data_IF_938088477612
#
_entry.id   IF_938088477612
#
_cell.length_a   1.000
_cell.length_b   1.000
_cell.length_c   1.000
_cell.angle_alpha   90.00
_cell.angle_beta   90.00
_cell.angle_gamma   90.00
#
_symmetry.space_group_name_H-M   'P 1'
#
loop_
_entity.id
_entity.type
_entity.pdbx_description
1 polymer ?
#
# COMPACT_ATOMS: atom_id res chain seq x y z
N UNK A 1 0.99 22.09 3.62
CA UNK A 1 1.09 22.22 4.82
C UNK A 1 2.45 21.26 5.39
N UNK A 2 2.68 21.26 6.70
CA UNK A 2 3.44 20.98 7.30
C UNK A 2 2.90 19.05 7.96
N UNK A 3 4.04 18.66 7.23
CA UNK A 3 3.51 16.77 7.97
C UNK A 3 4.30 16.84 9.52
N UNK A 4 3.60 16.01 9.85
CA UNK A 4 3.85 15.45 11.42
C UNK A 4 5.12 14.59 10.95
N UNK A 5 5.83 14.82 12.48
CA UNK A 5 7.29 14.18 12.53
C UNK A 5 7.16 12.63 12.04
N UNK A 6 6.62 11.87 12.37
CA UNK A 6 6.48 10.82 12.21
C UNK A 6 6.37 10.53 10.77
N UNK A 7 5.98 11.29 9.93
CA UNK A 7 5.21 11.16 8.26
C UNK A 7 6.36 12.19 7.58
N UNK A 8 7.30 12.38 8.44
CA UNK A 8 7.85 13.69 7.71
C UNK A 8 9.02 12.82 6.89
N UNK A 9 9.22 13.19 5.49
CA UNK A 9 10.58 12.57 5.11
C UNK A 9 11.39 13.96 5.17
N UNK A 10 12.88 12.94 5.35
CA UNK A 10 14.27 13.40 5.46
C UNK A 10 14.75 14.41 4.22
N UNK A 11 15.02 15.55 4.85
CA UNK A 11 15.50 16.46 3.84
C UNK A 11 16.93 15.60 3.54
N UNK A 12 17.66 16.16 2.28
CA UNK A 12 18.66 16.09 1.54
C UNK A 12 19.97 16.17 2.53
N UNK A 13 19.89 17.28 3.17
CA UNK A 13 21.33 17.23 4.58
C UNK A 13 20.97 16.10 5.45
N UNK A 14 19.69 15.83 6.02
CA UNK A 14 19.11 14.78 6.54
C UNK A 14 19.90 13.35 6.59
N UNK A 15 19.92 13.52 5.04
CA UNK A 15 19.99 12.32 4.21
C UNK A 15 21.73 11.67 4.17
N UNK A 16 22.54 12.76 3.87
CA UNK A 16 24.16 13.00 3.67
C UNK A 16 24.70 13.57 4.81
N UNK A 17 24.31 14.22 5.72
CA UNK A 17 24.85 14.95 6.27
C UNK A 17 25.67 13.88 7.49
N UNK A 18 26.74 14.19 7.30
CA UNK A 18 27.81 13.11 8.68
C UNK A 18 27.89 11.95 8.01
N UNK A 19 27.33 11.72 7.15
CA UNK A 19 27.24 10.11 6.13
C UNK A 19 28.31 10.00 5.48
N UNK A 20 28.77 8.77 5.15
CA UNK A 20 29.52 7.99 3.89
C UNK A 20 28.51 8.04 2.53
N UNK A 21 29.02 8.74 1.32
CA UNK A 21 28.17 8.22 0.20
C UNK A 21 28.41 7.32 -0.54
N UNK A 22 27.96 6.40 -0.94
CA UNK A 22 28.20 5.44 -2.00
C UNK A 22 27.84 5.85 -3.33
N UNK A 23 28.36 5.44 -4.27
CA UNK A 23 27.58 5.47 -5.95
C UNK A 23 27.89 4.09 -6.06
N UNK A 24 26.07 3.40 -6.65
CA UNK A 24 26.46 2.14 -6.75
C UNK A 24 26.39 2.46 -8.07
N UNK A 25 27.43 1.10 -9.35
CA UNK A 25 28.10 0.80 -10.52
C UNK A 25 26.34 1.08 -10.97
N UNK A 26 26.58 1.53 -12.61
CA UNK A 26 24.89 0.91 -13.36
C UNK A 26 24.45 -0.28 -13.67
N UNK A 27 25.57 -1.22 -13.11
CA UNK A 27 24.71 -2.84 -13.19
C UNK A 27 24.69 -3.18 -11.88
N UNK A 28 24.95 -2.52 -10.83
CA UNK A 28 24.54 -3.00 -9.15
C UNK A 28 23.00 -3.32 -9.78
N UNK A 29 23.10 -4.18 -8.99
CA UNK A 29 21.28 -4.86 -7.80
C UNK A 29 20.96 -3.82 -6.54
N UNK A 30 20.19 -2.17 -7.00
CA UNK A 30 19.74 -1.56 -6.07
C UNK A 30 19.35 -1.95 -5.36
N UNK A 31 18.60 -3.11 -5.12
CA UNK A 31 17.93 -3.96 -4.05
C UNK A 31 19.24 -4.35 -3.11
N UNK A 32 19.98 -4.99 -3.65
CA UNK A 32 21.03 -5.57 -2.73
C UNK A 32 21.96 -4.63 -1.95
N UNK A 33 22.24 -3.17 -2.89
CA UNK A 33 22.68 -1.93 -2.16
C UNK A 33 22.09 -1.12 -1.30
N UNK A 34 20.83 -1.10 -1.39
CA UNK A 34 19.66 -0.65 -0.12
C UNK A 34 19.32 -1.56 1.12
N UNK A 35 19.63 -2.58 0.66
CA UNK A 35 19.58 -3.81 1.78
C UNK A 35 20.96 -3.68 2.66
N UNK A 36 21.86 -3.43 1.92
CA UNK A 36 23.37 -3.38 2.61
C UNK A 36 23.91 -2.28 2.98
N UNK A 37 22.88 -0.92 3.02
CA UNK A 37 23.19 0.24 3.95
C UNK A 37 23.18 -0.18 5.44
N UNK A 38 24.53 1.16 5.92
CA UNK A 38 24.82 0.99 7.14
C UNK A 38 24.17 2.09 7.59
N UNK A 39 23.78 2.39 8.98
CA UNK A 39 23.08 3.52 9.28
C UNK A 39 23.72 4.54 9.43
N UNK A 40 25.07 4.99 9.10
CA UNK A 40 26.26 6.31 8.51
C UNK A 40 26.42 6.24 7.15
N UNK A 41 25.62 5.35 6.75
CA UNK A 41 26.02 5.37 4.96
C UNK A 41 24.61 6.09 4.22
N UNK A 42 24.61 6.33 3.00
CA UNK A 42 24.37 7.25 1.98
C UNK A 42 24.12 6.41 0.73
N UNK A 43 23.15 6.44 -0.30
CA UNK A 43 23.40 5.71 -1.34
C UNK A 43 23.06 7.07 -2.19
N UNK A 44 23.78 7.06 -3.30
CA UNK A 44 23.44 8.51 -4.55
C UNK A 44 23.37 7.75 -5.69
N UNK A 45 21.90 7.74 -6.21
CA UNK A 45 22.01 7.16 -7.73
C UNK A 45 21.94 7.62 -8.55
N UNK A 46 23.31 7.84 -9.38
CA UNK A 46 23.07 8.71 -10.55
C UNK A 46 22.63 8.24 -12.60
N UNK A 47 22.07 7.31 -12.25
CA UNK A 47 21.66 6.55 -13.18
C UNK A 47 20.01 6.82 -12.90
N UNK A 48 19.22 6.28 -14.10
CA UNK A 48 18.25 6.05 -14.22
C UNK A 48 17.38 5.01 -13.26
N UNK A 49 16.66 5.00 -12.32
CA UNK A 49 15.50 4.20 -11.92
C UNK A 49 14.40 3.28 -12.58
N UNK A 50 13.94 4.35 -13.23
CA UNK A 50 12.28 4.28 -14.33
C UNK A 50 13.13 3.38 -15.44
N UNK A 51 12.36 2.31 -15.96
CA UNK A 51 12.73 1.63 -17.49
C UNK A 51 13.06 2.87 -18.38
N UNK A 52 14.16 2.70 -19.87
CA UNK A 52 14.05 3.88 -20.26
C UNK A 52 13.26 4.62 -21.24
N UNK A 53 12.36 3.57 -21.54
CA UNK A 53 10.81 3.89 -21.87
C UNK A 53 9.89 5.28 -21.07
N UNK A 54 10.57 5.15 -20.26
CA UNK A 54 9.13 6.07 -19.27
C UNK A 54 10.32 7.35 -18.91
N UNK A 55 10.11 8.17 -19.12
CA UNK A 55 10.36 9.94 -19.15
C UNK A 55 10.25 10.51 -17.76
N UNK A 56 9.52 10.15 -17.06
CA UNK A 56 8.99 10.53 -15.53
C UNK A 56 8.34 9.65 -14.74
N UNK A 57 8.14 9.89 -13.50
CA UNK A 57 7.02 8.16 -12.77
C UNK A 57 5.82 8.98 -13.34
N UNK A 58 5.06 9.43 -13.47
CA UNK A 58 4.13 9.70 -13.82
C UNK A 58 3.50 9.35 -14.69
N UNK A 59 4.25 8.66 -16.02
CA UNK A 59 4.33 7.98 -17.27
C UNK A 59 4.19 6.77 -16.70
N UNK A 60 5.10 6.40 -15.94
CA UNK A 60 5.43 4.98 -15.31
C UNK A 60 4.26 4.74 -14.31
N UNK A 61 4.05 5.31 -13.84
CA UNK A 61 2.57 4.74 -12.93
C UNK A 61 1.11 4.82 -13.73
N UNK A 62 1.48 5.02 -14.69
CA UNK A 62 0.08 5.37 -15.53
C UNK A 62 0.13 4.13 -16.83
N UNK A 63 1.24 3.86 -17.32
CA UNK A 63 1.68 3.20 -18.57
C UNK A 63 2.83 2.24 -18.33
N UNK A 64 3.62 1.91 -17.19
CA UNK A 64 4.14 0.88 -16.98
C UNK A 64 3.38 -0.77 -16.57
N UNK A 65 4.67 -1.18 -15.87
CA UNK A 65 3.86 -2.81 -15.88
C UNK A 65 2.89 -2.97 -14.34
N UNK A 66 1.89 -3.75 -14.38
CA UNK A 66 1.45 -3.93 -13.17
C UNK A 66 1.19 -5.25 -12.55
N UNK A 67 1.52 -5.27 -11.61
CA UNK A 67 0.54 -6.64 -10.92
C UNK A 67 -0.69 -6.67 -10.72
N UNK A 68 -1.18 -7.87 -11.50
CA UNK A 68 -2.25 -7.80 -11.82
C UNK A 68 -3.10 -9.09 -10.89
N UNK A 69 -3.96 -8.81 -9.55
CA UNK A 69 -4.36 -9.96 -9.28
C UNK A 69 -5.98 -10.34 -9.73
N UNK A 70 -6.01 -11.28 -10.39
CA UNK A 70 -7.07 -12.09 -10.65
C UNK A 70 -7.71 -12.21 -9.93
N UNK A 71 -9.16 -12.76 -9.58
CA UNK A 71 -9.91 -13.41 -8.90
C UNK A 71 -9.14 -14.79 -9.04
N UNK A 72 -8.97 -15.62 -7.84
CA UNK A 72 -9.05 -17.29 -7.70
C UNK A 72 -10.16 -17.01 -6.59
N UNK A 73 -11.01 -18.63 -6.91
CA UNK A 73 -12.04 -17.97 -6.15
C UNK A 73 -11.59 -19.66 -4.36
N UNK A 74 -10.44 -20.30 -4.83
CA UNK A 74 -10.18 -20.70 -3.97
C UNK A 74 -8.98 -19.87 -3.18
N UNK A 75 -8.23 -19.16 -3.74
CA UNK A 75 -7.43 -18.14 -2.89
C UNK A 75 -7.79 -16.85 -2.17
N UNK A 76 -7.55 -16.36 -0.89
CA UNK A 76 -8.16 -15.64 -0.41
C UNK A 76 -7.64 -13.97 -1.04
N UNK A 77 -8.01 -12.95 -1.03
CA UNK A 77 -7.45 -11.84 -1.50
C UNK A 77 -6.07 -11.64 -1.81
N UNK A 78 -5.98 -11.41 -0.14
CA UNK A 78 -4.15 -11.36 0.02
C UNK A 78 -3.17 -11.73 -0.64
N UNK A 79 -3.75 -13.55 -0.48
CA UNK A 79 -2.73 -14.33 -1.38
C UNK A 79 -2.98 -14.28 -2.86
N UNK A 80 -4.14 -13.86 -3.45
CA UNK A 80 -4.19 -13.70 -4.82
C UNK A 80 -3.44 -12.21 -5.13
N UNK A 81 -3.39 -11.26 -4.55
CA UNK A 81 -2.51 -10.07 -4.80
C UNK A 81 -0.97 -10.52 -4.22
N UNK A 82 -0.54 -11.43 -3.43
CA UNK A 82 0.79 -11.64 -3.24
C UNK A 82 1.36 -12.63 -4.40
N UNK A 83 0.22 -13.40 -4.86
CA UNK A 83 0.92 -14.40 -6.18
C UNK A 83 0.90 -13.79 -7.37
N UNK A 84 -0.02 -12.84 -7.53
CA UNK A 84 0.17 -11.78 -8.76
C UNK A 84 1.43 -10.62 -8.29
N UNK A 85 1.95 -10.18 -7.30
CA UNK A 85 3.36 -9.53 -7.09
C UNK A 85 4.33 -10.54 -7.12
N UNK A 86 4.18 -11.47 -7.27
CA UNK A 86 5.52 -13.13 -7.45
C UNK A 86 5.24 -13.00 -8.56
N UNK A 87 4.49 -13.12 -9.45
CA UNK A 87 4.19 -13.66 -10.62
C UNK A 87 4.67 -12.41 -11.71
N UNK A 88 4.76 -11.08 -11.39
CA UNK A 88 5.05 -10.20 -12.04
C UNK A 88 6.62 -10.01 -12.14
N UNK A 89 7.28 -10.60 -12.84
CA UNK A 89 8.25 -11.57 -13.50
C UNK A 89 8.56 -9.77 -14.25
N UNK A 90 8.78 -8.52 -13.82
CA UNK A 90 8.92 -7.48 -14.51
C UNK A 90 8.98 -6.35 -13.37
N UNK A 91 9.94 -5.40 -13.86
CA UNK A 91 9.55 -3.99 -12.92
C UNK A 91 8.36 -3.60 -12.37
N UNK A 92 7.67 -3.76 -11.52
CA UNK A 92 6.16 -2.55 -11.35
C UNK A 92 6.30 -1.83 -10.12
N UNK A 93 5.10 -1.36 -10.06
CA UNK A 93 5.10 0.52 -9.47
C UNK A 93 3.43 0.15 -8.53
N UNK A 94 2.50 -0.87 -9.10
CA UNK A 94 1.49 -0.77 -8.82
C UNK A 94 0.35 -2.29 -8.84
N UNK A 95 -0.19 -2.66 -7.72
CA UNK A 95 -1.09 -3.32 -7.88
C UNK A 95 -2.23 -2.97 -8.79
N UNK A 96 -2.72 -4.03 -9.49
CA UNK A 96 -4.30 -3.49 -9.98
C UNK A 96 -5.39 -4.73 -10.03
N UNK A 97 -6.34 -4.33 -9.71
CA UNK A 97 -7.42 -5.26 -9.58
C UNK A 97 -8.48 -4.55 -10.30
N UNK A 98 -9.23 -5.25 -10.94
CA UNK A 98 -10.46 -5.23 -11.74
C UNK A 98 -11.56 -5.66 -11.11
N UNK A 99 -12.84 -4.61 -11.17
CA UNK A 99 -13.82 -4.75 -10.79
C UNK A 99 -14.89 -6.10 -11.12
N UNK A 100 -15.11 -7.39 -10.72
CA UNK A 100 -16.22 -8.24 -11.53
C UNK A 100 -17.61 -7.61 -11.15
N UNK A 101 -17.53 -6.74 -10.63
CA UNK A 101 -19.29 -6.30 -10.66
C UNK A 101 -19.12 -5.10 -11.41
N UNK A 102 -18.58 -4.19 -11.67
CA UNK A 102 -18.07 -3.82 -13.23
C UNK A 102 -17.09 -3.72 -13.59
N UNK A 103 -16.65 -4.53 -15.13
CA UNK A 103 -15.56 -4.98 -15.83
C UNK A 103 -15.06 -3.95 -16.53
N UNK A 104 -15.77 -2.39 -15.96
CA UNK A 104 -15.26 -1.07 -16.37
C UNK A 104 -14.46 -0.40 -15.57
N UNK A 105 -14.27 -0.83 -14.16
CA UNK A 105 -13.55 -0.19 -13.42
C UNK A 105 -12.32 -1.26 -13.10
N UNK A 106 -11.38 -0.21 -12.49
CA UNK A 106 -10.12 -0.89 -12.54
C UNK A 106 -9.79 -0.15 -10.91
N UNK A 107 -9.39 -0.69 -10.09
CA UNK A 107 -8.50 -0.45 -8.77
C UNK A 107 -7.42 -0.43 -8.23
N UNK A 108 -6.42 0.58 -9.07
CA UNK A 108 -4.94 1.09 -8.44
C UNK A 108 -4.40 1.44 -7.06
N UNK A 109 -3.16 0.67 -6.97
CA UNK A 109 -2.59 0.98 -5.52
C UNK A 109 -1.44 1.04 -5.59
N UNK A 110 -0.55 2.37 -5.41
CA UNK A 110 0.97 2.10 -5.63
C UNK A 110 1.60 1.50 -4.24
N UNK A 111 2.37 0.53 -4.16
CA UNK A 111 2.82 -0.33 -3.59
C UNK A 111 3.85 0.67 -2.20
N UNK A 112 4.08 2.08 -2.74
CA UNK A 112 4.53 2.86 -1.51
C UNK A 112 3.36 3.59 -0.67
N UNK A 113 2.18 3.41 -1.34
CA UNK A 113 0.77 4.08 -0.84
C UNK A 113 0.50 3.10 0.38
N UNK A 114 0.49 1.68 -0.27
CA UNK A 114 0.26 0.57 0.94
C UNK A 114 1.49 0.64 2.26
N UNK A 115 2.32 0.75 2.31
CA UNK A 115 3.25 1.05 3.31
C UNK A 115 3.12 2.08 3.94
N UNK A 116 2.88 3.56 3.75
CA UNK A 116 2.38 4.73 4.07
C UNK A 116 0.85 4.76 4.93
N UNK A 117 -0.19 3.63 4.21
CA UNK A 117 -1.13 3.04 5.44
C UNK A 117 -0.96 2.14 6.31
N UNK A 118 -0.07 1.54 6.21
CA UNK A 118 0.00 0.58 7.22
C UNK A 118 1.22 1.55 8.37
N UNK A 119 1.96 2.45 7.81
CA UNK A 119 2.66 3.56 8.94
C UNK A 119 1.31 4.70 9.31
N UNK A 120 0.43 4.45 8.55
CA UNK A 120 -0.52 5.35 9.07
C UNK A 120 -2.08 5.01 9.93
N UNK A 121 -1.61 3.47 9.60
CA UNK A 121 -2.64 2.20 10.91
C UNK A 121 -2.00 2.14 12.25
N UNK A 122 -0.49 2.17 12.28
CA UNK A 122 0.14 1.79 13.29
C UNK A 122 0.15 3.17 14.15
N UNK A 123 0.75 4.21 13.68
CA UNK A 123 0.78 5.72 14.29
C UNK A 123 -0.68 5.81 14.92
N UNK A 124 -2.24 5.48 14.30
CA UNK A 124 -3.27 5.86 14.85
C UNK A 124 -3.82 4.71 15.86
N UNK A 125 -3.13 4.15 16.27
CA UNK A 125 -3.11 3.07 17.16
C UNK A 125 -2.40 3.39 18.77
N UNK A 126 -1.48 4.45 18.83
CA UNK A 126 -0.81 5.06 19.38
C UNK A 126 -1.05 6.19 20.14
N UNK A 127 -1.60 7.02 19.04
CA UNK A 127 -1.75 8.49 19.08
C UNK A 127 -2.75 9.21 18.81
N UNK A 128 -3.81 8.33 17.95
CA UNK A 128 -4.81 9.54 17.06
C UNK A 128 -5.75 8.26 16.62
N UNK A 129 -6.97 7.61 17.63
CA UNK A 129 -7.71 6.33 17.05
C UNK A 129 -7.93 6.46 15.80
N UNK A 130 -8.11 5.32 14.50
CA UNK A 130 -9.13 5.73 13.97
C UNK A 130 -10.34 5.17 14.19
N UNK A 131 -11.31 5.91 13.68
CA UNK A 131 -13.06 5.77 14.30
C UNK A 131 -13.68 5.30 13.04
N UNK A 132 -14.27 3.82 13.55
CA UNK A 132 -15.16 3.17 12.38
C UNK A 132 -16.56 3.34 12.94
N UNK A 133 -17.29 3.08 12.27
CA UNK A 133 -19.02 3.30 12.68
C UNK A 133 -19.19 2.35 10.86
N UNK A 134 -20.27 1.60 11.46
CA UNK A 134 -20.98 0.38 10.49
C UNK A 134 -20.98 -1.22 11.54
N UNK A 135 -21.55 -1.70 10.27
CA UNK A 135 -22.02 -1.77 8.97
C UNK A 135 -23.15 -1.13 9.00
N UNK A 136 -23.03 -0.26 7.24
CA UNK A 136 -24.34 0.51 7.58
C UNK A 136 -25.23 -0.23 6.32
N UNK A 137 -25.55 -1.39 6.64
CA UNK A 137 -26.41 -2.31 5.43
C UNK A 137 -27.22 -3.28 6.62
N UNK A 138 -28.65 -4.01 5.83
CA UNK A 138 -29.48 -4.76 6.52
C UNK A 138 -29.03 -6.22 6.45
N UNK A 139 -28.67 -6.98 7.44
CA UNK A 139 -28.36 -8.31 7.42
C UNK A 139 -28.34 -9.02 6.08
N UNK A 140 -29.51 -9.05 5.38
CA UNK A 140 -29.58 -9.58 3.81
C UNK A 140 -29.00 -9.25 3.01
N UNK A 141 -29.09 -7.69 2.93
CA UNK A 141 -28.09 -6.51 1.77
C UNK A 141 -26.88 -6.83 1.91
N UNK A 142 -26.46 -7.37 3.25
CA UNK A 142 -25.12 -7.25 3.26
C UNK A 142 -24.41 -9.04 2.37
N UNK A 143 -24.80 -9.47 2.71
CA UNK A 143 -24.57 -11.27 1.43
C UNK A 143 -24.57 -11.00 0.34
N UNK A 144 -24.82 -10.09 -0.18
CA UNK A 144 -25.18 -10.18 -1.69
C UNK A 144 -24.27 -8.71 -2.41
N UNK A 145 -24.24 -7.24 -1.34
CA UNK A 145 -23.39 -6.50 -1.77
C UNK A 145 -22.55 -5.93 -0.68
N UNK A 146 -21.90 -6.92 0.36
CA UNK A 146 -20.99 -6.24 1.35
C UNK A 146 -21.25 -4.97 2.22
N UNK A 147 -21.09 -4.98 2.89
CA UNK A 147 -21.12 -3.84 3.96
C UNK A 147 -20.59 -2.61 3.90
N UNK A 148 -21.36 -1.24 4.55
CA UNK A 148 -20.78 -0.08 4.40
C UNK A 148 -20.21 0.42 5.45
N UNK A 149 -18.77 1.13 5.38
CA UNK A 149 -18.50 1.34 6.64
C UNK A 149 -18.22 3.18 6.43
N UNK A 150 -18.54 3.72 7.66
CA UNK A 150 -17.65 5.43 7.70
C UNK A 150 -16.82 5.02 8.46
N UNK A 151 -15.71 5.61 7.99
CA UNK A 151 -14.17 4.97 8.99
C UNK A 151 -13.40 7.24 8.95
N UNK A 152 -13.44 7.38 10.17
CA UNK A 152 -12.53 8.68 10.30
C UNK A 152 -11.25 7.97 10.27
N UNK A 153 -10.07 8.84 9.56
CA UNK A 153 -8.44 8.24 9.64
C UNK A 153 -7.56 10.12 9.75
N UNK A 154 -6.96 9.08 10.91
CA UNK A 154 -5.99 10.95 11.22
C UNK A 154 -5.18 11.01 10.08
N UNK A 155 -4.72 12.65 9.69
CA UNK A 155 -4.24 12.82 9.02
C UNK A 155 -2.61 13.22 9.48
N UNK A 156 -1.86 12.70 8.19
CA UNK A 156 -0.23 13.25 8.01
C UNK A 156 0.28 14.16 8.70
N UNK A 157 -0.80 15.52 8.25
CA UNK A 157 -0.66 16.87 8.22
C UNK A 157 -0.73 17.00 9.76
N UNK A 158 -0.40 18.09 9.98
CA UNK A 158 -0.50 18.66 11.65
C UNK A 158 -1.76 19.78 11.59
N UNK A 159 -2.26 20.57 10.10
CA UNK A 159 -3.09 21.31 10.50
C UNK A 159 -4.72 20.69 9.94
N UNK A 160 -4.35 19.53 9.44
CA UNK A 160 -5.93 18.65 9.17
C UNK A 160 -5.70 17.72 10.70
N UNK A 161 -6.94 17.49 10.54
CA UNK A 161 -6.92 16.17 12.06
C UNK A 161 -7.31 15.26 11.78
N UNK A 162 -8.61 15.10 10.93
CA UNK A 162 -8.72 13.78 10.20
C UNK A 162 -9.73 14.02 8.63
N UNK A 163 -9.29 12.55 7.98
CA UNK A 163 -9.78 12.79 6.62
C UNK A 163 -11.64 11.30 6.58
N UNK A 164 -12.40 11.46 6.12
CA UNK A 164 -13.52 11.07 6.09
C UNK A 164 -13.40 10.05 5.11
N UNK A 165 -13.42 8.66 5.42
CA UNK A 165 -13.33 7.40 4.80
C UNK A 165 -14.55 6.60 4.30
N UNK A 166 -15.61 6.46 3.20
CA UNK A 166 -16.41 6.02 3.24
C UNK A 166 -16.51 4.49 2.26
N UNK A 167 -15.91 3.28 3.07
CA UNK A 167 -15.76 2.23 2.04
C UNK A 167 -17.00 1.47 1.95
N UNK A 168 -17.31 0.99 0.51
CA UNK A 168 -18.44 0.44 0.71
C UNK A 168 -17.99 -0.77 -0.25
N UNK A 169 -19.04 -2.16 0.05
CA UNK A 169 -18.84 -3.37 -0.94
C UNK A 169 -17.78 -4.25 0.24
N UNK A 170 -17.41 -3.90 1.69
CA UNK A 170 -16.40 -4.56 2.27
C UNK A 170 -17.02 -5.94 2.43
N UNK A 171 -16.76 -7.00 2.17
CA UNK A 171 -17.42 -8.27 2.28
C UNK A 171 -17.17 -9.00 3.98
N UNK A 172 -18.43 -9.06 4.61
CA UNK A 172 -18.69 -9.59 5.77
C UNK A 172 -18.61 -11.13 6.63
N UNK A 173 -19.20 -12.19 5.31
CA UNK A 173 -19.60 -13.68 5.19
C UNK A 173 -18.47 -14.08 4.53
N UNK A 174 -18.56 -15.43 4.61
CA UNK A 174 -17.20 -15.90 3.38
C UNK A 174 -18.34 -16.91 2.31
N UNK A 175 -19.02 -16.77 1.45
CA UNK A 175 -19.74 -17.08 0.52
C UNK A 175 -19.28 -17.04 -0.97
N UNK A 176 -19.36 -18.31 -1.78
CA UNK A 176 -18.68 -17.86 -3.28
C UNK A 176 -18.61 -16.50 -4.05
N UNK A 177 -19.85 -15.69 -4.25
CA UNK A 177 -20.12 -14.75 -4.10
C UNK A 177 -19.46 -13.44 -4.16
N UNK A 178 -18.49 -13.55 -3.21
CA UNK A 178 -18.09 -12.61 -1.92
C UNK A 178 -16.53 -12.59 -2.99
N UNK A 179 -16.32 -13.53 -3.19
CA UNK A 179 -14.73 -13.45 -3.55
C UNK A 179 -14.92 -12.85 -5.16
N UNK A 180 -16.20 -12.30 -5.25
CA UNK A 180 -16.16 -11.12 -6.26
C UNK A 180 -16.29 -10.14 -5.71
N UNK A 181 -16.61 -10.04 -4.61
CA UNK A 181 -16.95 -8.28 -3.60
C UNK A 181 -15.68 -7.50 -3.50
N UNK A 182 -14.44 -8.57 -3.04
CA UNK A 182 -13.16 -7.59 -2.66
C UNK A 182 -12.58 -7.37 -4.60
N UNK A 183 -12.94 -8.00 -4.81
CA UNK A 183 -12.55 -6.94 -6.42
C UNK A 183 -13.36 -5.57 -6.98
N UNK A 184 -15.00 -5.38 -6.10
CA UNK A 184 -15.22 -4.21 -6.44
C UNK A 184 -15.49 -3.77 -5.19
N UNK A 185 -14.67 -3.89 -4.38
CA UNK A 185 -14.36 -2.97 -3.39
C UNK A 185 -14.61 -1.36 -4.12
N UNK A 186 -15.37 -0.25 -2.89
CA UNK A 186 -15.31 1.02 -3.29
C UNK A 186 -15.04 1.58 -1.91
N UNK A 187 -14.49 3.21 -2.89
CA UNK A 187 -13.44 3.63 -1.79
C UNK A 187 -13.37 5.36 -2.08
N UNK A 188 -14.20 6.28 -1.43
CA UNK A 188 -14.34 7.66 -1.07
C UNK A 188 -13.31 8.13 -0.15
N UNK A 189 -12.73 8.68 -0.52
CA UNK A 189 -12.31 9.77 0.91
C UNK A 189 -11.71 11.35 0.08
N UNK A 190 -11.90 12.11 1.27
CA UNK A 190 -12.13 13.41 1.12
C UNK A 190 -10.81 14.50 1.05
N UNK A 191 -9.29 13.45 1.10
CA UNK A 191 -8.29 14.08 0.65
C UNK A 191 -8.18 14.01 -0.45
N UNK A 192 -7.20 15.25 -0.98
CA UNK A 192 -6.96 15.74 -2.33
C UNK A 192 -6.02 14.57 -3.20
N UNK A 193 -5.85 13.73 -2.61
CA UNK A 193 -4.59 12.59 -3.39
C UNK A 193 -6.05 11.87 -4.03
N UNK A 194 -7.41 11.46 -3.50
CA UNK A 194 -8.38 10.83 -4.14
C UNK A 194 -9.12 11.91 -5.18
N UNK A 195 -8.44 13.29 -5.92
CA UNK A 195 -8.94 13.90 -6.70
C UNK A 195 -8.34 13.22 -8.16
N UNK A 196 -7.38 12.51 -8.29
CA UNK A 196 -6.58 12.16 -9.50
C UNK A 196 -7.20 11.19 -10.38
N UNK A 197 -8.67 11.17 -11.12
CA UNK A 197 -9.22 10.68 -11.67
C UNK A 197 -8.48 10.29 -13.11
N UNK A 198 -7.71 9.22 -13.78
CA UNK A 198 -7.51 8.84 -14.33
C UNK A 198 -8.55 8.28 -15.27
N UNK A 199 -8.94 9.43 -15.49
CA UNK A 199 -10.18 8.98 -17.18
C UNK A 199 -9.64 8.62 -18.39
N UNK A 200 -9.68 7.12 -18.58
CA UNK A 200 -9.91 6.42 -19.79
C UNK A 200 -11.52 6.78 -20.66
N UNK A 201 -11.52 6.87 -21.37
CA UNK A 201 -12.96 7.32 -22.31
C UNK A 201 -13.84 6.00 -21.56
N UNK A 202 -12.96 4.87 -21.73
CA UNK A 202 -14.45 3.67 -21.19
C UNK A 202 -14.07 2.64 -19.90
N UNK A 203 -12.70 3.20 -18.82
CA UNK A 203 -12.14 3.00 -18.24
C UNK A 203 -11.87 3.89 -16.61
N UNK A 204 -13.39 3.40 -16.23
CA UNK A 204 -12.87 4.06 -14.47
C UNK A 204 -11.74 3.46 -13.88
N UNK A 205 -10.88 4.91 -13.50
CA UNK A 205 -9.78 3.89 -12.56
C UNK A 205 -9.81 4.53 -11.84
N UNK A 206 -9.83 4.07 -10.50
CA UNK A 206 -9.97 4.15 -9.02
C UNK A 206 -8.50 4.30 -8.25
N UNK A 207 -8.14 5.05 -7.96
CA UNK A 207 -6.26 4.90 -6.86
C UNK A 207 -7.32 5.50 -5.65
N UNK A 208 -6.38 4.11 -4.52
CA UNK A 208 -6.46 4.38 -3.24
C UNK A 208 -5.18 5.01 -2.80
N UNK A 209 -5.64 5.78 -1.81
CA UNK A 209 -4.71 6.61 -1.35
C UNK A 209 -4.47 5.90 0.24
N UNK A 210 -3.29 6.55 1.41
CA UNK A 210 -3.14 5.74 2.20
C UNK A 210 -4.27 5.56 3.69
N UNK A 211 -4.95 6.74 3.51
CA UNK A 211 -6.30 6.59 4.11
C UNK A 211 -7.08 5.60 4.00
N UNK A 212 -7.43 5.25 2.60
CA UNK A 212 -8.29 3.98 2.33
C UNK A 212 -7.44 2.74 2.85
N UNK A 213 -5.92 2.55 2.68
CA UNK A 213 -5.83 1.52 3.10
C UNK A 213 -5.44 1.15 4.45
N UNK A 214 -5.20 2.58 5.31
CA UNK A 214 -5.39 2.49 6.50
C UNK A 214 -6.47 2.13 7.28
N UNK A 215 -7.89 2.98 6.65
CA UNK A 215 -9.24 2.42 6.96
C UNK A 215 -9.54 0.96 6.68
N UNK A 216 -8.98 0.61 5.79
CA UNK A 216 -9.28 -1.31 5.10
C UNK A 216 -8.61 -1.75 6.94
N UNK A 217 -7.70 -1.69 7.67
CA UNK A 217 -6.85 -1.95 8.36
C UNK A 217 -7.66 -2.09 9.71
N UNK A 218 -8.00 -1.03 10.15
CA UNK A 218 -9.31 -0.29 10.84
C UNK A 218 -10.55 -0.99 10.93
N UNK A 219 -11.05 -1.34 9.77
CA UNK A 219 -12.32 -1.78 9.56
C UNK A 219 -11.95 -3.36 9.74
N UNK A 220 -11.20 -3.86 9.15
CA UNK A 220 -10.53 -5.43 9.97
C UNK A 220 -10.32 -5.56 11.12
N UNK A 221 -9.71 -5.05 11.82
CA UNK A 221 -9.77 -5.06 13.27
C UNK A 221 -11.08 -4.63 14.21
N UNK A 222 -11.71 -3.55 13.61
CA UNK A 222 -13.02 -3.86 14.04
C UNK A 222 -14.14 -4.81 13.99
N UNK A 223 -13.77 -5.43 12.39
CA UNK A 223 -14.82 -6.31 12.24
C UNK A 223 -14.45 -7.72 13.28
N UNK A 224 -13.03 -7.77 13.52
CA UNK A 224 -12.66 -9.33 14.23
C UNK A 224 -12.95 -8.86 15.68
N UNK A 225 -12.71 -7.94 16.19
CA UNK A 225 -13.23 -7.51 17.85
C UNK A 225 -14.93 -7.41 17.96
N UNK A 226 -15.51 -6.97 17.27
CA UNK A 226 -17.04 -6.93 17.41
C UNK A 226 -17.81 -8.44 16.62
N UNK A 227 -16.72 -9.46 16.47
CA UNK A 227 -17.18 -10.64 16.11
C UNK A 227 -18.55 -10.85 14.51
N UNK A 228 -18.18 -9.71 13.99
CA UNK A 228 -19.32 -9.35 12.71
C UNK A 228 -19.13 -10.26 11.55
N UNK A 229 -18.65 -11.28 11.97
CA UNK A 229 -18.23 -12.84 10.47
C UNK A 229 -18.66 -13.68 11.34
N UNK A 230 -20.17 -13.72 11.03
CA UNK A 230 -21.10 -15.23 10.97
C UNK A 230 -20.29 -15.89 10.60
N UNK A 231 -20.15 -17.37 11.17
CA UNK A 231 -19.71 -18.91 10.79
C UNK A 231 -18.18 -18.74 10.53
N UNK A 232 -17.49 -17.95 11.47
CA UNK A 232 -16.14 -18.19 11.64
C UNK A 232 -15.86 -18.74 13.25
N UNK A 233 -15.05 -19.54 13.59
CA UNK A 233 -14.47 -19.83 15.03
C UNK A 233 -13.92 -18.61 15.12
N UNK A 234 -13.27 -18.22 16.59
CA UNK A 234 -12.54 -17.59 16.54
C UNK A 234 -10.70 -17.37 16.42
N UNK A 235 -10.53 -18.58 16.01
CA UNK A 235 -9.28 -18.89 15.39
C UNK A 235 -9.41 -18.85 13.84
N UNK A 236 -10.59 -18.85 13.15
CA UNK A 236 -10.60 -18.82 11.65
C UNK A 236 -10.86 -17.37 11.53
N UNK A 237 -11.23 -15.89 12.11
CA UNK A 237 -11.47 -14.74 11.86
C UNK A 237 -10.24 -13.75 11.09
N UNK A 238 -9.78 -14.44 9.99
CA UNK A 238 -9.15 -14.22 9.05
C UNK A 238 -10.04 -12.99 7.95
N UNK A 239 -10.95 -12.98 7.88
CA UNK A 239 -11.60 -12.41 6.67
C UNK A 239 -11.19 -11.05 6.47
N UNK A 240 -10.73 -9.96 7.59
CA UNK A 240 -10.50 -8.94 7.03
C UNK A 240 -8.84 -8.62 7.21
N UNK A 241 -8.19 -9.83 7.47
CA UNK A 241 -7.23 -9.64 6.94
C UNK A 241 -6.79 -9.98 5.44
N UNK A 242 -7.53 -11.01 5.29
CA UNK A 242 -7.66 -11.87 3.98
C UNK A 242 -8.74 -10.90 2.78
N UNK A 243 -9.42 -10.19 3.25
CA UNK A 243 -10.30 -9.11 2.16
C UNK A 243 -9.23 -8.14 2.27
N UNK A 244 -8.32 -7.48 2.41
CA UNK A 244 -7.53 -6.22 2.51
C UNK A 244 -7.57 -6.47 1.01
N UNK A 245 -7.84 -5.67 -0.12
CA UNK A 245 -7.69 -5.12 -1.31
C UNK A 245 -5.83 -4.78 -1.93
N UNK A 246 -5.11 -5.48 -0.81
CA UNK A 246 -3.70 -4.20 -0.72
C UNK A 246 -2.74 -5.46 0.14
N UNK A 247 -1.67 -5.61 -0.71
CA UNK A 247 -0.73 -5.89 0.22
C UNK A 247 0.20 -5.61 1.66
N UNK A 248 0.05 -6.73 2.16
CA UNK A 248 0.83 -6.92 3.63
C UNK A 248 2.03 -6.62 3.52
N UNK A 249 3.11 -5.77 3.81
CA UNK A 249 4.51 -5.73 3.76
C UNK A 249 4.93 -6.58 4.88
N UNK A 250 5.88 -7.39 5.13
CA UNK A 250 6.93 -7.85 6.32
C UNK A 250 7.39 -6.21 6.96
N UNK A 251 8.17 -6.37 7.98
CA UNK A 251 9.05 -5.77 8.96
C UNK A 251 10.18 -5.50 8.00
N UNK A 252 10.66 -6.72 7.75
CA UNK A 252 11.96 -6.54 6.56
C UNK A 252 11.75 -5.83 5.65
N UNK A 253 10.57 -5.77 4.69
CA UNK A 253 10.12 -5.12 3.87
C UNK A 253 10.06 -3.50 3.83
N UNK A 254 9.42 -3.40 5.23
CA UNK A 254 9.55 -1.95 6.14
C UNK A 254 10.91 -1.30 6.09
N UNK A 255 11.67 -2.39 6.73
CA UNK A 255 13.08 -2.07 7.03
C UNK A 255 13.70 -1.35 5.97
N UNK A 256 13.43 -1.98 4.40
CA UNK A 256 14.05 -1.56 2.92
C UNK A 256 13.66 -0.28 2.76
N UNK A 257 12.06 -0.10 2.78
CA UNK A 257 11.59 0.99 2.64
C UNK A 257 11.84 2.27 3.15
N UNK A 258 12.30 2.02 4.64
CA UNK A 258 13.10 3.11 5.84
C UNK A 258 14.23 3.54 5.15
N UNK A 259 14.89 2.52 4.92
CA UNK A 259 16.23 3.00 4.24
C UNK A 259 15.95 4.20 2.98
N UNK A 260 15.06 3.53 1.72
CA UNK A 260 15.05 4.15 0.82
C UNK A 260 14.49 5.55 1.11
N UNK A 261 13.75 5.85 2.21
CA UNK A 261 13.32 7.56 2.74
C UNK A 261 14.63 7.94 3.38
N UNK A 262 14.98 7.38 4.02
CA UNK A 262 16.06 7.90 5.24
C UNK A 262 17.39 7.85 4.37
N UNK A 263 17.97 7.30 3.36
CA UNK A 263 19.30 6.99 3.25
C UNK A 263 19.40 6.99 1.71
N UNK A 264 18.74 7.62 0.64
CA UNK A 264 19.07 7.39 -0.69
C UNK A 264 18.23 8.67 -1.20
N UNK A 265 19.18 8.90 -2.05
CA UNK A 265 19.17 10.59 -2.90
C UNK A 265 19.55 9.90 -4.26
N UNK A 266 18.69 10.49 -5.37
CA UNK A 266 18.65 10.47 -6.30
C UNK A 266 18.95 11.69 -7.38
N UNK A 267 20.10 11.98 -8.47
CA UNK A 267 20.22 12.58 -9.42
C UNK A 267 18.76 12.83 -10.31
N UNK A 268 18.75 14.15 -10.39
CA UNK A 268 17.57 14.65 -11.77
C UNK A 268 18.34 15.66 -12.68
N UNK A 269 19.88 15.37 -12.85
CA UNK A 269 20.55 16.26 -13.66
C UNK A 269 20.26 17.61 -13.09
N UNK A 270 19.60 18.16 -12.45
CA UNK A 270 19.67 19.97 -12.01
C UNK A 270 19.92 20.02 -10.63
N UNK A 271 19.23 18.81 -10.15
CA UNK A 271 19.92 19.09 -8.78
C UNK A 271 19.77 17.57 -7.75
N UNK A 272 20.38 16.93 -6.87
CA UNK A 272 20.16 16.33 -6.23
C UNK A 272 18.58 16.29 -5.31
N UNK A 273 18.02 14.94 -5.16
CA UNK A 273 16.70 14.37 -4.98
C UNK A 273 16.34 13.60 -3.76
N UNK A 274 15.27 13.32 -3.14
CA UNK A 274 15.30 12.40 -2.15
C UNK A 274 14.00 11.86 -3.34
N UNK A 275 14.16 10.22 -3.38
CA UNK A 275 13.20 9.30 -3.84
C UNK A 275 11.78 9.98 -3.68
N UNK A 276 11.14 9.90 -4.70
CA UNK A 276 9.70 10.41 -5.01
C UNK A 276 8.81 8.98 -4.42
N UNK A 277 7.36 9.04 -4.84
CA UNK A 277 6.82 8.02 -4.36
C UNK A 277 6.55 6.69 -5.37
N UNK A 278 6.37 7.47 -6.90
CA UNK A 278 6.94 6.12 -7.36
C UNK A 278 8.32 5.55 -7.82
N UNK A 279 9.36 6.25 -7.77
CA UNK A 279 10.33 5.59 -7.26
C UNK A 279 10.74 4.74 -6.00
N UNK A 280 9.98 4.90 -5.21
CA UNK A 280 9.71 4.13 -4.33
C UNK A 280 8.96 2.72 -4.66
N UNK A 281 7.52 2.87 -4.84
CA UNK A 281 7.39 2.25 -5.55
C UNK A 281 7.94 1.16 -6.54
N UNK A 282 8.51 1.35 -7.50
CA UNK A 282 9.23 0.82 -8.44
C UNK A 282 10.07 -0.07 -7.59
N UNK A 283 10.94 0.38 -6.93
CA UNK A 283 12.00 -0.03 -6.35
C UNK A 283 10.94 -1.51 -5.00
N UNK A 284 10.09 -1.01 -4.38
CA UNK A 284 9.47 -2.14 -3.95
C UNK A 284 9.21 -3.16 -4.16
N UNK A 285 8.48 -3.05 -6.11
CA UNK A 285 8.24 -3.83 -6.71
C UNK A 285 9.35 -4.83 -7.27
N UNK A 286 10.85 -4.37 -7.41
CA UNK A 286 12.07 -5.21 -7.78
C UNK A 286 12.39 -5.59 -6.26
N UNK A 287 12.44 -5.37 -5.29
CA UNK A 287 12.54 -5.70 -3.85
C UNK A 287 12.14 -7.09 -3.89
N UNK A 288 10.28 -7.03 -4.11
CA UNK A 288 9.20 -7.84 -3.89
C UNK A 288 9.74 -9.14 -5.30
N UNK A 289 9.97 -9.00 -6.34
CA UNK A 289 10.55 -9.82 -7.25
C UNK A 289 11.66 -10.13 -6.63
N UNK A 290 12.46 -9.82 -6.39
CA UNK A 290 14.07 -10.38 -5.69
C UNK A 290 14.29 -11.45 -4.48
N UNK A 291 13.47 -10.82 -3.92
CA UNK A 291 13.84 -11.45 -2.18
C UNK A 291 12.17 -12.60 -2.32
N UNK A 292 11.33 -12.88 -3.06
CA UNK A 292 10.09 -13.44 -3.46
C UNK A 292 9.01 -12.88 -2.35
N UNK A 293 7.65 -13.64 -2.32
CA UNK A 293 6.65 -12.89 -1.62
C UNK A 293 6.96 -13.74 -0.05
N UNK A 294 8.00 -14.60 0.28
CA UNK A 294 7.99 -15.20 1.51
C UNK A 294 8.34 -13.98 2.55
N UNK A 295 9.77 -13.04 1.86
CA UNK A 295 10.34 -12.60 2.25
C UNK A 295 9.71 -11.54 2.60
N UNK A 296 9.01 -10.76 1.59
CA UNK A 296 8.53 -9.51 1.45
C UNK A 296 7.30 -9.41 1.75
N UNK A 297 6.61 -10.27 2.10
CA UNK A 297 5.08 -10.04 2.27
C UNK A 297 4.82 -10.83 3.60
N UNK A 298 3.69 -10.44 4.82
CA UNK A 298 3.55 -10.37 5.69
C UNK A 298 2.82 -12.11 5.98
N UNK A 299 3.50 -12.62 6.40
CA UNK A 299 2.54 -13.90 7.09
C UNK A 299 1.89 -14.59 8.00
N UNK A 300 1.22 -15.76 8.48
CA UNK A 300 0.30 -15.60 9.25
C UNK A 300 1.70 -16.18 10.53
N UNK A 301 1.87 -15.44 12.13
CA UNK A 301 2.79 -15.85 13.03
C UNK A 301 4.06 -14.38 12.75
N UNK A 302 4.14 -13.45 11.80
CA UNK A 302 4.80 -12.17 11.98
C UNK A 302 4.25 -11.59 12.84
N UNK A 303 5.42 -10.63 13.03
CA UNK A 303 5.17 -9.45 14.39
C UNK A 303 4.17 -8.82 13.73
N UNK A 304 3.24 -8.11 14.43
CA UNK A 304 1.52 -7.39 13.89
C UNK A 304 2.32 -5.82 13.32
N UNK A 305 1.93 -5.43 12.62
CA UNK A 305 2.30 -4.22 11.78
C UNK A 305 2.21 -2.74 13.03
N UNK A 306 1.46 -3.19 13.71
CA UNK A 306 1.84 -1.93 14.94
C UNK A 306 3.09 -1.78 15.73
N UNK A 307 3.24 -3.02 15.57
CA UNK A 307 4.95 -3.01 16.66
C UNK A 307 6.02 -3.11 15.65
N UNK A 308 5.94 -2.77 14.37
CA UNK A 308 6.93 -2.65 13.42
C UNK A 308 8.20 -1.29 13.80
N UNK A 309 9.18 -1.68 13.54
CA UNK A 309 10.21 -0.28 13.75
C UNK A 309 9.42 0.45 12.19
N UNK A 310 9.06 1.64 12.88
CA UNK A 310 8.98 2.78 11.26
C UNK A 310 9.79 3.92 11.38
N UNK A 311 10.90 3.61 11.95
CA UNK A 311 11.85 4.81 11.95
C UNK A 311 13.09 4.17 11.11
#
# INVERSE_FOLDING_TARGET
MAKKEFFRDKRISEITGGREVICPGAHDSLVDRINALAPDQALYIDFPILPKQFDNTRKFLKYGNEARAGVNPEAPPAEAIARALHDAQVPFGSIVVRSRLDRLTVTRTMLDTCIEGMKLYAYSVQNAPIKVAGPYRGQSVIKDFGAVFNVDVPSEERKIERHRVKLSNVPLYDVDSKKQLWTGIEAVCDCDFTRWWITGRYLQERLFCQHIVAAYYAVAKFCTRNRLFKDQTAEDMKVPSWAVPFPIFSEVAVGYWNKMRAQVIVNTGKMRKPLNSGKRSKLLGDYTAAKGKETALWHPGDKKIIDYNWY
#
